data_IF_078081589116
#
_entry.id   IF_078081589116
#
_cell.length_a   1.000
_cell.length_b   1.000
_cell.length_c   1.000
_cell.angle_alpha   90.00
_cell.angle_beta   90.00
_cell.angle_gamma   90.00
#
_symmetry.space_group_name_H-M   'P 1'
#
loop_
_entity.id
_entity.type
_entity.pdbx_description
1 polymer ?
#
# COMPACT_ATOMS: atom_id res chain seq x y z
N UNK A 1 -8.25 -10.72 -2.62
CA UNK A 1 -7.83 -11.48 -3.77
C UNK A 1 -7.67 -12.79 -3.73
N UNK A 2 -8.38 -13.48 -4.79
CA UNK A 2 -8.87 -14.85 -4.03
C UNK A 2 -7.83 -15.96 -4.44
N UNK A 3 -7.82 -17.10 -3.61
CA UNK A 3 -7.11 -18.13 -3.96
C UNK A 3 -6.86 -18.58 -5.15
N UNK A 4 -8.12 -18.42 -6.02
CA UNK A 4 -8.13 -18.68 -7.20
C UNK A 4 -7.14 -17.75 -8.57
N UNK A 5 -6.97 -16.47 -8.24
CA UNK A 5 -6.23 -15.67 -8.88
C UNK A 5 -5.11 -16.37 -8.85
N UNK A 6 -4.37 -16.78 -7.75
CA UNK A 6 -2.86 -17.43 -7.75
C UNK A 6 -2.80 -18.87 -8.18
N UNK A 7 -3.77 -19.55 -8.15
CA UNK A 7 -2.99 -20.59 -8.68
C UNK A 7 -3.69 -20.63 -10.32
N UNK A 8 -4.14 -19.74 -10.94
CA UNK A 8 -4.53 -19.20 -12.54
C UNK A 8 -2.90 -19.19 -12.59
N UNK A 9 -2.51 -18.26 -12.14
CA UNK A 9 -0.67 -17.21 -12.47
C UNK A 9 0.37 -18.09 -12.13
N UNK A 10 0.22 -19.70 -11.42
CA UNK A 10 0.90 -20.70 -11.38
C UNK A 10 0.89 -21.65 -12.22
N UNK A 11 -0.17 -21.87 -12.97
CA UNK A 11 -0.55 -22.70 -14.47
C UNK A 11 0.42 -22.39 -15.53
N UNK A 12 0.55 -21.26 -15.64
CA UNK A 12 1.08 -20.65 -17.00
C UNK A 12 2.42 -20.60 -17.14
N UNK A 13 3.18 -20.69 -15.69
CA UNK A 13 4.50 -20.35 -15.63
C UNK A 13 5.23 -21.68 -15.93
N UNK A 14 6.52 -21.88 -16.38
CA UNK A 14 7.31 -23.28 -16.42
C UNK A 14 7.86 -23.34 -15.38
N UNK A 15 8.69 -24.59 -15.41
CA UNK A 15 9.13 -25.15 -14.11
C UNK A 15 9.87 -24.09 -13.48
N UNK A 16 11.14 -23.52 -14.92
CA UNK A 16 12.09 -22.02 -14.08
C UNK A 16 11.77 -21.71 -13.42
N UNK A 17 10.18 -20.83 -13.61
CA UNK A 17 10.00 -20.01 -13.54
C UNK A 17 9.27 -20.01 -11.97
N UNK A 18 8.51 -20.93 -11.57
CA UNK A 18 7.79 -21.64 -10.79
C UNK A 18 8.94 -21.60 -9.60
N UNK A 19 9.67 -22.07 -9.74
CA UNK A 19 11.05 -22.12 -8.96
C UNK A 19 11.42 -20.92 -8.42
N UNK A 20 11.63 -19.80 -9.42
CA UNK A 20 12.28 -18.44 -8.82
C UNK A 20 11.12 -17.62 -7.69
N UNK A 21 9.60 -18.14 -8.93
CA UNK A 21 8.43 -17.29 -8.08
C UNK A 21 8.18 -17.78 -6.75
N UNK A 22 8.43 -19.28 -6.43
CA UNK A 22 8.32 -19.96 -4.95
C UNK A 22 9.19 -19.38 -4.07
N UNK A 23 10.57 -19.51 -4.53
CA UNK A 23 12.03 -18.42 -3.66
C UNK A 23 12.08 -17.54 -3.25
N UNK A 24 11.21 -16.66 -4.00
CA UNK A 24 11.51 -14.81 -3.94
C UNK A 24 10.18 -14.95 -3.10
N UNK A 25 9.30 -15.28 -3.37
CA UNK A 25 7.33 -15.42 -2.49
C UNK A 25 7.62 -15.43 -1.34
N UNK A 26 8.65 -16.88 -0.61
CA UNK A 26 8.57 -17.39 0.45
C UNK A 26 10.04 -17.86 0.35
N UNK A 27 11.43 -17.24 1.04
CA UNK A 27 12.56 -18.00 0.84
C UNK A 27 12.91 -18.76 1.98
N UNK A 28 12.07 -19.03 3.32
CA UNK A 28 12.10 -19.80 3.95
C UNK A 28 11.95 -20.98 3.55
N UNK A 29 11.11 -21.15 2.38
CA UNK A 29 10.99 -22.47 2.04
C UNK A 29 11.97 -22.92 1.82
N UNK A 30 11.90 -24.75 2.36
CA UNK A 30 13.38 -25.88 1.84
C UNK A 30 13.27 -25.94 0.28
N UNK A 31 14.55 -26.41 0.22
CA UNK A 31 14.00 -26.69 -1.64
C UNK A 31 13.29 -28.03 -1.75
N UNK A 32 13.02 -28.68 -1.03
CA UNK A 32 12.59 -29.93 -1.17
C UNK A 32 11.01 -29.51 -1.28
N UNK A 33 10.46 -28.33 -0.51
CA UNK A 33 8.65 -28.31 -0.27
C UNK A 33 8.88 -27.39 -1.78
N UNK A 34 9.74 -26.44 -2.29
CA UNK A 34 9.95 -26.12 -3.77
C UNK A 34 9.81 -26.70 -4.81
N UNK A 35 10.32 -27.79 -4.64
CA UNK A 35 10.32 -29.16 -5.73
C UNK A 35 9.19 -29.84 -5.76
N UNK A 36 8.38 -30.06 -4.56
CA UNK A 36 7.01 -30.19 -4.48
C UNK A 36 6.24 -29.57 -5.18
N UNK A 37 6.26 -28.11 -4.31
CA UNK A 37 5.30 -27.01 -5.28
C UNK A 37 5.26 -26.29 -6.94
N UNK A 38 6.96 -26.79 -7.05
CA UNK A 38 7.28 -26.56 -8.91
C UNK A 38 7.41 -27.99 -9.59
N UNK A 39 6.90 -29.31 -8.96
CA UNK A 39 6.58 -30.45 -9.57
C UNK A 39 8.26 -30.56 -10.48
N UNK A 40 9.08 -30.43 -9.77
CA UNK A 40 10.65 -30.66 -10.11
C UNK A 40 11.10 -31.79 -8.94
N UNK A 41 12.43 -31.44 -9.30
CA UNK A 41 13.36 -31.99 -8.31
C UNK A 41 13.85 -31.39 -8.15
N UNK A 42 14.79 -31.36 -6.38
CA UNK A 42 15.56 -30.87 -5.66
C UNK A 42 16.68 -30.81 -5.55
N UNK A 43 17.49 -31.41 -6.86
CA UNK A 43 18.30 -31.12 -8.04
C UNK A 43 18.33 -29.81 -8.92
N UNK A 44 17.25 -29.78 -9.26
CA UNK A 44 16.61 -28.60 -10.90
C UNK A 44 16.29 -27.27 -10.10
N UNK A 45 16.10 -27.24 -8.61
CA UNK A 45 15.58 -26.33 -7.77
C UNK A 45 16.94 -25.48 -7.99
N UNK A 46 18.06 -26.17 -7.48
CA UNK A 46 19.36 -25.66 -6.96
C UNK A 46 20.05 -25.47 -8.25
N UNK A 47 19.55 -26.06 -9.41
CA UNK A 47 20.40 -25.63 -10.76
C UNK A 47 19.84 -24.30 -11.13
N UNK A 48 18.34 -24.28 -11.01
CA UNK A 48 18.02 -22.86 -11.60
C UNK A 48 17.91 -21.34 -10.90
N UNK A 49 18.12 -21.98 -9.07
CA UNK A 49 18.46 -20.91 -8.09
C UNK A 49 19.96 -20.29 -8.35
N UNK A 50 20.72 -21.43 -8.89
CA UNK A 50 21.94 -20.93 -9.26
C UNK A 50 22.56 -20.18 -10.68
N UNK A 51 21.44 -20.12 -11.40
CA UNK A 51 21.96 -20.01 -13.22
C UNK A 51 21.20 -18.56 -12.44
N UNK A 52 20.03 -17.93 -11.21
CA UNK A 52 19.33 -16.82 -11.52
C UNK A 52 20.62 -16.55 -10.42
N UNK A 53 21.47 -17.19 -10.11
CA UNK A 53 22.64 -15.86 -9.30
C UNK A 53 21.62 -15.48 -8.06
N UNK A 54 20.80 -16.42 -7.68
CA UNK A 54 19.50 -16.49 -6.21
C UNK A 54 20.12 -17.21 -5.33
N UNK A 55 20.21 -16.75 -3.74
CA UNK A 55 20.64 -17.44 -2.88
C UNK A 55 19.49 -17.41 -1.55
N UNK A 56 19.15 -18.76 -1.45
CA UNK A 56 17.91 -18.67 -0.26
C UNK A 56 18.48 -17.96 1.19
N UNK A 57 19.57 -18.21 1.10
CA UNK A 57 20.10 -17.68 2.71
C UNK A 57 20.48 -15.74 2.03
N UNK A 58 20.34 -15.23 0.91
CA UNK A 58 20.71 -13.94 0.62
C UNK A 58 18.94 -13.36 0.52
N UNK A 59 18.47 -14.15 -0.12
CA UNK A 59 16.73 -13.96 0.18
C UNK A 59 16.30 -13.10 1.45
N UNK A 60 16.47 -14.48 2.53
CA UNK A 60 15.89 -14.32 3.49
C UNK A 60 16.52 -13.20 4.21
N UNK A 61 18.11 -13.35 4.19
CA UNK A 61 18.82 -11.24 4.70
C UNK A 61 17.90 -10.67 4.11
N UNK A 62 17.36 -10.54 3.08
CA UNK A 62 16.48 -9.35 1.78
C UNK A 62 15.31 -9.38 2.97
N UNK A 63 14.55 -10.76 2.72
CA UNK A 63 13.31 -10.65 3.97
C UNK A 63 13.48 -10.05 4.86
N UNK A 64 14.25 -10.54 6.00
CA UNK A 64 14.53 -10.29 7.11
C UNK A 64 14.64 -8.11 7.17
N UNK A 65 15.64 -8.29 6.02
CA UNK A 65 15.67 -6.66 6.44
C UNK A 65 14.48 -5.72 5.60
N UNK A 66 14.09 -6.14 4.31
CA UNK A 66 12.36 -5.82 4.68
C UNK A 66 11.54 -5.60 5.88
N UNK A 67 11.27 -6.92 6.04
CA UNK A 67 10.47 -6.90 7.31
C UNK A 67 10.81 -5.66 8.65
N UNK A 68 12.50 -5.73 8.83
CA UNK A 68 12.50 -4.30 10.14
C UNK A 68 13.13 -3.53 9.24
N UNK A 69 12.53 -3.22 7.92
CA UNK A 69 12.15 -1.64 7.54
C UNK A 69 10.43 -1.28 7.19
N UNK A 70 9.64 -2.74 7.20
CA UNK A 70 8.37 -2.55 7.27
C UNK A 70 7.97 -2.11 8.51
N UNK A 71 8.85 -2.40 10.09
CA UNK A 71 8.30 -1.17 11.26
C UNK A 71 8.38 0.36 10.88
N UNK A 72 9.27 0.58 9.81
CA UNK A 72 9.16 1.86 9.93
C UNK A 72 8.35 2.28 8.20
N UNK A 73 7.72 1.08 7.78
CA UNK A 73 6.89 1.76 6.49
C UNK A 73 5.05 0.84 6.79
N UNK A 74 4.75 0.45 8.02
CA UNK A 74 3.65 0.16 8.57
C UNK A 74 3.23 1.63 9.21
N UNK A 75 3.72 2.59 8.59
CA UNK A 75 2.87 3.64 8.71
C UNK A 75 1.50 4.28 7.90
N UNK A 76 0.19 5.09 8.34
CA UNK A 76 -0.29 5.26 7.82
C UNK A 76 0.35 6.82 7.24
N UNK A 77 -0.42 7.18 6.02
CA UNK A 77 -0.02 8.23 5.07
C UNK A 77 0.57 9.44 5.94
N UNK A 78 -0.69 9.72 7.06
CA UNK A 78 -0.53 10.50 8.13
C UNK A 78 0.67 10.89 9.20
N UNK A 79 0.84 9.46 9.29
CA UNK A 79 1.96 9.31 9.80
C UNK A 79 3.36 9.38 9.20
N UNK A 80 3.46 9.16 7.82
CA UNK A 80 4.49 9.80 7.38
C UNK A 80 5.06 11.02 6.97
N UNK A 81 3.85 12.10 7.19
CA UNK A 81 3.58 13.29 6.49
C UNK A 81 3.95 13.98 8.28
N UNK A 82 4.42 13.04 9.27
CA UNK A 82 5.33 13.40 10.14
C UNK A 82 4.69 15.10 11.02
N UNK A 83 3.39 14.55 12.06
CA UNK A 83 2.63 15.71 12.74
C UNK A 83 3.70 16.52 13.69
N UNK A 84 4.51 16.08 13.73
CA UNK A 84 5.71 16.98 14.78
C UNK A 84 6.89 18.05 13.84
N UNK A 85 6.50 17.74 12.61
CA UNK A 85 7.33 19.20 11.74
C UNK A 85 5.77 20.26 11.12
N UNK A 86 4.88 20.17 11.61
CA UNK A 86 3.46 20.92 11.03
C UNK A 86 2.63 21.61 12.51
N UNK A 87 3.33 22.07 12.97
CA UNK A 87 2.53 22.92 14.25
C UNK A 87 2.44 23.97 13.83
N UNK A 88 2.05 24.50 12.46
CA UNK A 88 1.50 25.47 11.65
C UNK A 88 0.58 24.75 10.79
N UNK A 89 -0.08 23.92 10.42
CA UNK A 89 -1.07 23.26 9.62
C UNK A 89 -2.26 23.60 10.17
N UNK A 90 -2.99 24.90 9.37
CA UNK A 90 -4.66 24.30 9.57
C UNK A 90 -5.23 23.25 9.26
N UNK A 91 -5.60 21.99 10.19
CA UNK A 91 -6.36 20.90 10.30
C UNK A 91 -7.76 20.83 10.26
N UNK A 92 -8.65 20.52 9.36
CA UNK A 92 -9.55 20.40 9.19
C UNK A 92 -9.65 18.81 8.94
N UNK A 93 -11.19 18.33 9.57
CA UNK A 93 -11.70 16.71 9.84
C UNK A 93 -12.77 16.61 9.53
N UNK A 94 -13.01 16.03 8.53
CA UNK A 94 -14.32 16.01 8.03
C UNK A 94 -14.58 14.33 7.98
N UNK A 95 -15.99 14.34 8.27
CA UNK A 95 -16.56 12.78 8.32
C UNK A 95 -17.08 12.69 6.73
N UNK A 96 -17.14 10.77 6.68
CA UNK A 96 -17.60 10.88 5.09
C UNK A 96 -16.41 10.32 4.49
N UNK A 97 -16.98 9.21 3.77
CA UNK A 97 -16.40 8.22 2.75
C UNK A 97 -15.52 8.96 1.90
N UNK A 98 -14.72 9.57 1.53
CA UNK A 98 -14.40 10.66 0.42
C UNK A 98 -13.51 9.86 -0.35
N UNK A 99 -13.83 9.03 -1.39
CA UNK A 99 -13.70 8.15 -2.27
C UNK A 99 -13.55 8.46 -4.08
N UNK A 100 -12.54 9.04 -4.69
CA UNK A 100 -12.63 9.31 -5.70
C UNK A 100 -13.10 8.05 -6.78
N UNK A 101 -13.40 7.09 -6.54
CA UNK A 101 -14.04 5.34 -7.40
C UNK A 101 -14.66 4.96 -6.31
N UNK A 102 -15.72 5.42 -5.86
CA UNK A 102 -16.30 4.46 -4.95
C UNK A 102 -16.67 3.27 -4.98
N UNK A 103 -16.83 2.47 -6.21
CA UNK A 103 -17.41 1.47 -7.13
C UNK A 103 -16.12 1.22 -7.09
N UNK A 104 -15.16 0.81 -7.48
CA UNK A 104 -13.75 0.02 -7.22
C UNK A 104 -13.51 -0.14 -6.15
N UNK A 105 -14.12 0.52 -4.74
CA UNK A 105 -14.05 -0.25 -3.44
C UNK A 105 -14.98 -0.52 -3.28
N UNK A 106 -16.25 -0.79 -4.04
CA UNK A 106 -17.27 -0.74 -3.20
C UNK A 106 -17.26 -2.37 -3.08
N UNK A 107 -17.22 -3.30 -3.42
CA UNK A 107 -16.73 -4.95 -3.11
C UNK A 107 -16.14 -5.43 -1.76
N UNK A 108 -15.11 -4.19 -1.29
CA UNK A 108 -14.73 -4.09 0.31
C UNK A 108 -15.71 -3.92 1.25
N UNK A 109 -16.54 -2.81 0.78
CA UNK A 109 -17.62 -2.33 1.67
C UNK A 109 -18.87 -2.69 1.44
N UNK A 110 -19.17 -3.68 0.68
CA UNK A 110 -20.41 -4.18 0.23
C UNK A 110 -20.88 -5.11 1.38
N UNK A 111 -22.07 -4.35 2.36
CA UNK A 111 -22.94 -5.10 3.04
C UNK A 111 -22.01 -5.17 4.54
N UNK A 112 -20.90 -4.56 4.37
CA UNK A 112 -20.15 -4.06 5.78
C UNK A 112 -20.79 -2.76 7.10
N UNK A 113 -21.47 -2.69 7.61
CA UNK A 113 -22.24 -1.47 8.17
C UNK A 113 -21.34 -0.98 9.06
N UNK A 114 -19.90 -1.86 9.33
CA UNK A 114 -18.89 -1.20 10.65
C UNK A 114 -18.17 -0.65 9.83
N UNK A 115 -17.93 0.75 9.57
CA UNK A 115 -16.43 0.80 9.42
C UNK A 115 -16.30 2.17 9.65
N UNK A 116 -14.82 2.34 9.80
CA UNK A 116 -14.06 3.40 10.37
C UNK A 116 -13.71 4.02 9.23
N UNK A 117 -13.54 5.81 9.72
CA UNK A 117 -13.50 6.18 7.69
C UNK A 117 -12.68 7.72 8.67
N UNK A 118 -11.57 8.41 8.35
CA UNK A 118 -11.50 9.67 8.95
C UNK A 118 -11.07 10.34 7.75
N UNK A 119 -11.03 11.38 7.14
CA UNK A 119 -11.17 12.14 6.58
C UNK A 119 -9.90 13.68 7.08
N UNK A 120 -9.03 13.59 6.50
CA UNK A 120 -8.03 14.89 7.21
C UNK A 120 -8.11 15.76 6.10
N UNK A 121 -8.36 16.75 6.20
CA UNK A 121 -7.58 18.20 5.05
C UNK A 121 -6.86 18.92 5.71
N UNK A 122 -5.86 19.35 5.40
CA UNK A 122 -5.14 20.44 5.92
C UNK A 122 -4.08 21.07 4.58
N UNK A 123 -4.08 22.50 5.23
CA UNK A 123 -3.28 23.61 4.23
C UNK A 123 -2.19 23.65 4.67
N UNK A 124 -1.30 23.48 3.87
CA UNK A 124 0.43 23.53 3.52
C UNK A 124 0.04 24.83 2.85
N UNK A 125 0.47 26.04 3.18
CA UNK A 125 0.79 27.87 2.34
C UNK A 125 -0.48 27.83 1.93
N UNK A 126 -1.53 27.39 2.66
CA UNK A 126 -2.77 27.94 1.36
C UNK A 126 -3.00 26.55 0.61
N UNK A 127 -2.67 25.74 0.38
CA UNK A 127 -2.64 24.74 -0.61
C UNK A 127 -3.58 23.29 0.34
N UNK A 128 -4.59 22.94 -0.33
CA UNK A 128 -5.52 21.65 0.17
C UNK A 128 -4.74 20.52 0.04
N UNK A 129 -3.98 19.44 0.96
CA UNK A 129 -3.76 18.54 0.70
C UNK A 129 -4.72 17.49 1.59
N UNK A 130 -5.57 16.59 0.95
CA UNK A 130 -6.78 15.68 2.06
C UNK A 130 -6.23 14.31 1.90
N UNK A 131 -6.11 13.44 3.06
CA UNK A 131 -6.15 12.44 3.47
C UNK A 131 -7.23 11.96 3.51
N UNK A 132 -7.68 10.19 2.87
CA UNK A 132 -8.97 9.50 3.47
C UNK A 132 -8.57 8.62 3.84
N UNK A 133 -8.49 7.87 5.08
CA UNK A 133 -8.21 6.84 5.49
C UNK A 133 -9.63 5.98 5.64
N UNK A 134 -9.77 4.79 5.40
CA UNK A 134 -11.14 4.52 5.16
C UNK A 134 -10.65 2.75 5.31
N UNK A 135 -11.62 2.14 6.40
CA UNK A 135 -11.31 0.88 6.89
C UNK A 135 -12.49 0.34 7.43
N UNK A 136 -12.64 -1.01 7.49
CA UNK A 136 -13.64 -1.82 7.81
C UNK A 136 -13.25 -1.89 9.19
N UNK A 137 -14.47 -1.53 10.70
CA UNK A 137 -13.90 -1.87 11.41
C UNK A 137 -13.54 -3.04 12.38
N UNK A 138 -14.04 -4.06 11.45
CA UNK A 138 -14.09 -5.34 12.76
C UNK A 138 -14.31 -5.19 13.96
N UNK A 139 -14.88 -4.62 14.80
CA UNK A 139 -15.08 -4.55 15.92
C UNK A 139 -13.89 -3.24 16.41
N UNK A 140 -13.29 -2.79 15.86
CA UNK A 140 -12.32 -1.81 16.31
C UNK A 140 -13.53 -0.86 16.24
N UNK A 141 -13.10 0.61 17.25
CA UNK A 141 -13.83 1.33 17.56
C UNK A 141 -12.64 2.71 17.44
N UNK A 142 -11.95 3.14 16.86
CA UNK A 142 -10.58 4.35 16.85
C UNK A 142 -9.76 3.83 16.05
N UNK A 143 -9.42 4.64 14.85
CA UNK A 143 -7.69 4.02 13.99
C UNK A 143 -6.65 3.81 14.51
N UNK A 144 -6.05 4.31 15.99
CA UNK A 144 -5.23 4.13 16.50
C UNK A 144 -5.15 3.21 17.42
N UNK A 145 -6.18 1.99 17.20
CA UNK A 145 -6.60 0.74 18.12
C UNK A 145 -6.10 -0.44 17.28
N UNK A 146 -5.15 0.29 15.39
CA UNK A 146 -4.62 -0.26 14.39
C UNK A 146 -2.87 -0.92 14.54
N UNK A 147 -2.95 0.37 14.80
CA UNK A 147 -1.27 0.29 15.62
C UNK A 147 -0.36 -0.33 16.56
N UNK A 148 -1.57 -1.09 17.55
CA UNK A 148 -1.42 -1.95 18.20
C UNK A 148 -1.45 -3.58 17.69
N UNK A 149 -1.99 -3.58 16.68
CA UNK A 149 -2.22 -4.54 15.81
C UNK A 149 -0.99 -5.58 15.39
N UNK A 150 -0.56 -6.63 15.79
CA UNK A 150 0.80 -7.38 15.11
C UNK A 150 -0.06 -8.34 14.28
N UNK A 151 -0.74 -8.32 13.57
CA UNK A 151 -1.35 -8.80 12.63
C UNK A 151 -1.79 -7.72 11.22
N UNK A 152 -1.78 -6.51 11.81
CA UNK A 152 -1.41 -5.39 10.63
C UNK A 152 -0.11 -5.38 9.43
N UNK A 153 -0.80 -4.79 8.52
CA UNK A 153 0.61 -4.70 7.28
C UNK A 153 -0.33 -3.77 6.23
N UNK A 154 0.86 -2.55 6.46
CA UNK A 154 0.24 -1.76 5.39
C UNK A 154 1.30 -1.75 3.88
N UNK A 155 0.80 -2.15 3.13
CA UNK A 155 1.02 -2.03 1.81
C UNK A 155 2.18 -1.08 0.97
N UNK A 156 2.79 -1.41 0.61
CA UNK A 156 4.10 0.02 -0.37
C UNK A 156 3.23 0.65 -1.13
N UNK A 157 3.69 1.90 -1.08
CA UNK A 157 3.28 2.78 -1.62
C UNK A 157 2.83 2.66 -3.46
N UNK A 158 1.51 3.03 -3.68
CA UNK A 158 0.62 2.71 -5.03
C UNK A 158 0.60 4.30 -5.57
N UNK A 159 0.89 4.68 -6.38
CA UNK A 159 0.77 5.87 -6.93
C UNK A 159 0.08 5.50 -8.54
N UNK A 160 -1.21 6.71 -8.25
CA UNK A 160 -1.79 6.55 -9.88
C UNK A 160 -2.81 8.26 -9.67
N UNK A 161 -3.48 8.74 -11.22
CA UNK A 161 -3.40 9.73 -11.54
C UNK A 161 -5.00 9.50 -11.99
N UNK A 162 -6.37 9.95 -11.26
CA UNK A 162 -7.79 10.23 -11.64
C UNK A 162 -7.98 11.19 -11.75
N UNK A 163 -9.49 11.74 -12.39
CA UNK A 163 -10.33 12.95 -12.87
C UNK A 163 -10.87 12.92 -11.18
N UNK A 164 -10.83 13.82 -10.68
CA UNK A 164 -11.95 14.31 -9.49
C UNK A 164 -13.05 14.28 -9.77
N UNK A 165 -13.94 13.25 -8.97
CA UNK A 165 -15.49 13.62 -8.45
C UNK A 165 -15.78 14.80 -8.06
N UNK A 166 -17.05 14.98 -7.75
CA UNK A 166 -17.78 16.25 -6.96
C UNK A 166 -17.40 16.45 -5.60
N UNK A 167 -17.35 15.45 -4.96
CA UNK A 167 -16.64 14.97 -3.83
C UNK A 167 -14.92 15.33 -3.66
N UNK A 168 -14.61 15.20 -3.83
CA UNK A 168 -13.09 15.62 -3.86
C UNK A 168 -12.74 16.68 -4.75
N UNK A 169 -12.75 17.39 -5.59
CA UNK A 169 -12.97 18.67 -6.29
C UNK A 169 -13.45 19.62 -5.23
N UNK A 170 -14.46 19.24 -4.45
CA UNK A 170 -14.95 20.66 -3.45
C UNK A 170 -13.85 20.61 -2.10
N UNK A 171 -13.80 19.61 -2.04
CA UNK A 171 -12.83 19.65 -0.64
C UNK A 171 -11.28 19.96 -1.18
N UNK A 172 -10.51 19.95 -2.71
CA UNK A 172 -9.48 20.04 -2.86
C UNK A 172 -9.82 21.57 -3.67
N UNK A 173 -10.85 22.42 -3.20
CA UNK A 173 -10.93 23.76 -4.19
C UNK A 173 -10.56 23.67 -5.74
N UNK A 174 -10.89 22.76 -6.55
CA UNK A 174 -10.45 22.36 -7.62
C UNK A 174 -11.99 22.44 -8.31
N UNK A 175 -11.73 22.67 -9.58
CA UNK A 175 -13.02 21.92 -10.71
C UNK A 175 -13.04 20.65 -11.15
N UNK A 176 -14.25 20.37 -11.35
CA UNK A 176 -14.55 18.39 -11.14
C UNK A 176 -13.87 18.07 -12.65
N UNK A 177 -13.56 17.53 -12.68
CA UNK A 177 -12.98 16.28 -13.88
C UNK A 177 -11.56 16.76 -13.87
N UNK A 178 -10.99 17.77 -12.79
CA UNK A 178 -9.50 17.88 -12.85
C UNK A 178 -8.74 16.70 -12.71
N UNK A 179 -7.29 16.17 -12.71
CA UNK A 179 -6.73 15.34 -12.64
C UNK A 179 -5.86 15.64 -11.27
N UNK A 180 -6.05 14.50 -10.43
CA UNK A 180 -5.57 14.23 -9.30
C UNK A 180 -4.79 13.30 -8.98
N UNK A 181 -3.64 13.65 -8.50
CA UNK A 181 -2.67 12.44 -8.13
C UNK A 181 -2.75 12.12 -6.75
N UNK A 182 -2.92 10.58 -7.13
CA UNK A 182 -3.48 9.32 -5.43
C UNK A 182 -2.44 8.90 -5.23
N UNK A 183 -1.68 9.01 -3.82
CA UNK A 183 -0.54 7.64 -3.51
C UNK A 183 -1.47 6.88 -2.51
N UNK A 184 -1.61 5.61 -3.04
CA UNK A 184 -2.81 4.68 -2.12
C UNK A 184 -2.00 3.87 -0.94
N UNK A 185 -2.18 3.21 -0.40
CA UNK A 185 -1.87 2.13 0.54
C UNK A 185 -3.06 1.28 1.04
N UNK A 186 -2.60 0.14 0.88
CA UNK A 186 -3.63 -1.35 0.81
C UNK A 186 -3.84 -1.52 2.85
N UNK A 187 -4.83 -1.57 3.65
CA UNK A 187 -4.61 -1.83 4.81
C UNK A 187 -4.89 -3.56 4.95
N UNK A 188 -3.82 -4.32 5.56
CA UNK A 188 -4.11 -5.37 5.62
C UNK A 188 -4.17 -5.85 7.39
N UNK A 189 -5.45 -6.59 7.60
CA UNK A 189 -5.52 -7.21 8.63
C UNK A 189 -5.73 -9.06 8.38
N UNK A 190 -4.85 -9.62 9.55
CA UNK A 190 -4.37 -11.36 8.90
C UNK A 190 -4.81 -11.63 7.60
N UNK A 191 -4.16 -10.78 6.85
CA UNK A 191 -4.08 -11.08 5.30
C UNK A 191 -4.94 -11.08 4.20
N UNK A 192 -6.37 -10.36 5.27
CA UNK A 192 -7.42 -9.96 4.38
C UNK A 192 -7.40 -8.18 4.39
N UNK A 193 -7.55 -8.05 2.95
CA UNK A 193 -7.43 -6.53 2.67
C UNK A 193 -8.92 -5.95 3.56
N UNK A 194 -8.64 -4.61 4.04
CA UNK A 194 -9.82 -4.52 5.38
C UNK A 194 -9.96 -3.13 5.16
N UNK A 195 -8.94 -2.03 4.38
CA UNK A 195 -9.46 -0.56 4.00
C UNK A 195 -7.86 0.11 3.22
N UNK A 196 -8.11 1.03 2.90
CA UNK A 196 -7.02 1.73 1.90
C UNK A 196 -6.95 3.29 2.79
N UNK A 197 -5.65 3.73 2.39
CA UNK A 197 -5.57 4.59 3.36
C UNK A 197 -4.52 5.57 1.92
N UNK A 198 -5.40 7.10 1.50
CA UNK A 198 -5.63 7.63 0.32
C UNK A 198 -4.76 8.94 0.53
N UNK A 199 -3.66 9.43 -0.11
CA UNK A 199 -3.25 10.63 0.04
C UNK A 199 -3.65 11.44 -1.04
N UNK A 200 -3.93 12.31 -1.68
CA UNK A 200 -5.04 13.34 -2.88
C UNK A 200 -3.98 14.39 -3.05
N UNK A 201 -3.59 14.90 -3.91
CA UNK A 201 -2.60 15.49 -4.36
C UNK A 201 -3.38 16.06 -5.56
N UNK A 202 -3.17 17.84 -5.62
CA UNK A 202 -3.38 18.33 -7.33
C UNK A 202 -1.82 18.34 -7.70
N UNK A 203 -1.74 17.73 -9.02
CA UNK A 203 -0.72 17.65 -9.49
C UNK A 203 -0.03 19.08 -10.05
N UNK A 204 -0.54 20.25 -10.35
CA UNK A 204 -0.85 21.39 -10.91
C UNK A 204 0.37 22.32 -9.89
N UNK A 205 0.03 21.85 -8.94
CA UNK A 205 0.84 22.39 -7.30
C UNK A 205 1.66 21.50 -6.78
N UNK A 206 2.41 20.51 -7.19
CA UNK A 206 3.22 19.12 -6.21
C UNK A 206 3.84 18.46 -7.24
N UNK A 207 5.31 18.57 -6.68
CA UNK A 207 6.28 18.07 -6.81
C UNK A 207 6.25 16.48 -6.06
N UNK A 208 6.54 15.47 -6.79
CA UNK A 208 6.55 13.76 -5.81
C UNK A 208 7.80 13.59 -6.23
N UNK A 209 8.98 13.61 -5.74
CA UNK A 209 10.69 13.33 -5.19
C UNK A 209 10.55 11.97 -4.36
N UNK A 210 11.00 10.95 -5.97
CA UNK A 210 11.24 9.37 -5.75
C UNK A 210 13.03 9.28 -5.06
N UNK A 211 13.35 9.39 -3.81
CA UNK A 211 14.90 8.99 -3.41
C UNK A 211 15.12 7.46 -3.64
N UNK A 212 15.55 6.73 -4.55
CA UNK A 212 16.13 6.08 -4.51
C UNK A 212 17.19 5.83 -3.28
N UNK A 213 17.25 6.09 -2.07
CA UNK A 213 18.08 5.69 -1.03
C UNK A 213 17.20 6.05 0.12
N UNK A 214 16.30 5.21 1.09
CA UNK A 214 16.01 5.47 2.64
C UNK A 214 14.38 5.01 2.52
N UNK A 215 14.13 5.09 1.24
CA UNK A 215 12.11 4.17 0.98
C UNK A 215 11.37 5.45 1.37
N UNK A 216 11.58 6.33 1.71
CA UNK A 216 10.75 7.64 2.03
C UNK A 216 10.40 8.58 0.77
N UNK A 217 9.17 8.68 0.43
CA UNK A 217 8.53 9.60 -0.11
C UNK A 217 8.58 11.07 0.31
N UNK A 218 9.44 11.73 -0.05
CA UNK A 218 9.51 13.33 0.00
C UNK A 218 8.54 13.99 -0.54
N UNK A 219 7.52 14.16 -1.02
CA UNK A 219 6.52 15.11 -1.52
C UNK A 219 7.89 17.31 -1.55
N UNK A 220 8.12 17.28 -2.48
CA UNK A 220 8.16 18.55 -2.43
C UNK A 220 7.62 19.42 -3.01
N UNK A 221 7.72 20.92 -2.88
CA UNK A 221 6.85 22.00 -3.54
C UNK A 221 7.36 22.19 -4.63
N UNK A 222 6.96 22.99 -5.83
CA UNK A 222 7.15 23.15 -7.23
C UNK A 222 6.88 24.80 -6.36
N UNK A 223 8.03 25.49 -6.79
CA UNK A 223 8.40 27.11 -6.69
C UNK A 223 7.76 27.42 -8.06
N UNK A 224 6.72 28.00 -8.17
CA UNK A 224 6.37 29.23 -9.17
C UNK A 224 6.39 30.52 -8.44
#
# INVERSE_FOLDING_TARGET
>A
MSSAVEECVLYDLTKKEKVIYLAQKDPFLKVERISQLAETTPHYVRTVLSEANLSLTKLRKQYAQRLKNKKRANKFLLDILSTDKFDKLDLTKEEGVVLNKTEYYSDLFKGCRDFLERTVLFREEGLPIMINSTFISDGLQKFDELDNRKDLFISENKVRVEMSNDIVANLLEINIGIPVLILEKEIYISKKLKGFDLLYLIPERVELLLKENNHQISVLKCKH
#
